data_IF_303591465920
#
_entry.id   IF_303591465920
#
_cell.length_a   1.000
_cell.length_b   1.000
_cell.length_c   1.000
_cell.angle_alpha   90.00
_cell.angle_beta   90.00
_cell.angle_gamma   90.00
#
_symmetry.space_group_name_H-M   'P 1'
#
loop_
_entity.id
_entity.type
_entity.pdbx_description
1 polymer ?
#
# COMPACT_ATOMS: atom_id res chain seq x y z
N UNK A 1 -7.99 -18.52 35.37
CA UNK A 1 -8.73 -17.62 35.72
C UNK A 1 -8.40 -16.56 34.04
N UNK A 2 -9.56 -16.56 33.36
CA UNK A 2 -9.26 -15.62 31.93
C UNK A 2 -10.18 -14.05 32.65
N UNK A 3 -9.12 -13.14 32.42
CA UNK A 3 -9.31 -11.73 32.61
C UNK A 3 -9.72 -11.38 31.56
N UNK A 4 -11.16 -11.06 31.37
CA UNK A 4 -11.70 -10.35 30.32
C UNK A 4 -11.04 -9.05 30.92
N UNK A 5 -10.88 -8.27 29.20
CA UNK A 5 -10.41 -7.65 29.14
C UNK A 5 -11.36 -6.37 28.32
N UNK A 6 -12.28 -5.82 29.24
CA UNK A 6 -13.23 -4.95 28.71
C UNK A 6 -12.55 -3.59 28.55
N UNK A 7 -12.74 -3.44 27.50
CA UNK A 7 -12.20 -1.95 26.50
C UNK A 7 -13.61 -1.31 25.87
N UNK A 8 -13.42 -0.49 26.85
CA UNK A 8 -15.00 0.91 26.82
C UNK A 8 -14.04 1.21 25.46
N UNK A 9 -14.86 1.14 24.20
CA UNK A 9 -14.70 2.20 23.21
C UNK A 9 -15.08 3.41 22.87
N UNK A 10 -14.29 4.31 23.95
CA UNK A 10 -14.15 5.76 24.18
C UNK A 10 -13.53 6.42 23.22
N UNK A 11 -13.79 6.24 21.79
CA UNK A 11 -12.96 7.12 21.05
C UNK A 11 -13.44 8.37 21.19
N UNK A 12 -12.92 9.56 21.79
CA UNK A 12 -13.21 11.07 21.74
C UNK A 12 -13.32 11.58 20.52
N UNK A 13 -13.71 10.70 19.47
CA UNK A 13 -14.36 11.69 18.20
C UNK A 13 -15.62 10.90 17.77
N UNK A 14 -15.99 9.81 18.24
CA UNK A 14 -17.39 8.91 17.92
C UNK A 14 -18.48 9.75 18.60
N UNK A 15 -19.18 10.92 18.55
CA UNK A 15 -20.47 10.83 18.63
C UNK A 15 -21.22 10.36 17.88
N UNK A 16 -22.53 9.35 18.10
CA UNK A 16 -23.10 8.04 17.94
C UNK A 16 -23.83 8.91 16.58
N UNK A 17 -24.29 10.13 16.15
CA UNK A 17 -24.91 10.33 15.22
C UNK A 17 -23.86 10.04 13.67
N UNK A 18 -24.61 9.36 13.03
CA UNK A 18 -24.79 8.99 11.84
C UNK A 18 -24.10 9.87 11.11
N UNK A 19 -22.82 9.98 9.80
CA UNK A 19 -22.76 11.33 9.20
C UNK A 19 -24.10 11.45 8.22
N UNK A 20 -24.10 12.71 8.28
CA UNK A 20 -25.67 13.19 7.53
C UNK A 20 -25.78 12.63 6.37
N UNK A 21 -26.41 12.07 5.76
CA UNK A 21 -26.70 11.60 4.85
C UNK A 21 -26.63 11.76 3.46
N UNK A 22 -26.76 13.38 3.62
CA UNK A 22 -26.92 14.29 2.68
C UNK A 22 -25.28 14.56 1.78
N UNK A 23 -24.37 14.49 2.77
CA UNK A 23 -22.63 14.75 2.52
C UNK A 23 -22.67 13.71 1.89
N UNK A 24 -22.84 12.17 1.94
CA UNK A 24 -22.14 11.27 1.07
C UNK A 24 -22.68 10.97 -0.05
N UNK A 25 -23.99 10.86 0.06
CA UNK A 25 -24.59 11.05 -1.11
C UNK A 25 -24.17 12.13 -2.33
N UNK A 26 -24.43 13.59 -1.85
CA UNK A 26 -23.76 14.31 -2.51
C UNK A 26 -22.27 14.27 -3.43
N UNK A 27 -21.55 13.30 -2.60
CA UNK A 27 -20.18 13.07 -3.07
C UNK A 27 -20.26 11.99 -3.80
N UNK A 28 -21.15 10.85 -3.62
CA UNK A 28 -21.44 9.87 -4.74
C UNK A 28 -22.15 10.02 -6.12
N UNK A 29 -22.78 10.82 -5.78
CA UNK A 29 -23.60 11.82 -7.21
C UNK A 29 -22.83 12.80 -8.31
N UNK A 30 -21.94 13.18 -6.73
CA UNK A 30 -20.89 14.01 -7.99
C UNK A 30 -20.14 13.07 -9.08
N UNK A 31 -19.00 11.97 -8.65
CA UNK A 31 -18.35 10.92 -9.03
C UNK A 31 -19.05 10.17 -10.05
N UNK A 32 -20.59 10.26 -9.83
CA UNK A 32 -21.69 9.59 -10.77
C UNK A 32 -21.16 10.45 -12.27
N UNK A 33 -21.83 11.73 -11.91
CA UNK A 33 -22.00 12.62 -12.95
C UNK A 33 -20.84 12.33 -13.63
N UNK A 34 -19.23 12.76 -13.47
CA UNK A 34 -18.28 13.25 -13.74
C UNK A 34 -18.00 11.62 -14.78
N UNK A 35 -18.39 10.75 -14.42
CA UNK A 35 -18.40 9.11 -14.75
C UNK A 35 -19.27 9.27 -16.02
N UNK A 36 -19.94 10.24 -16.19
CA UNK A 36 -21.14 10.25 -16.91
C UNK A 36 -22.53 9.24 -17.12
N UNK A 37 -22.80 8.52 -15.66
CA UNK A 37 -23.44 8.04 -15.51
C UNK A 37 -25.14 8.80 -15.50
N UNK A 38 -26.00 8.09 -15.76
CA UNK A 38 -27.20 8.08 -16.10
C UNK A 38 -28.32 8.18 -13.96
N UNK A 39 -28.99 8.83 -14.16
CA UNK A 39 -30.01 8.38 -13.12
C UNK A 39 -30.26 6.38 -12.15
N UNK A 40 -30.38 6.11 -13.52
CA UNK A 40 -30.53 4.57 -13.11
C UNK A 40 -29.39 3.49 -13.66
N UNK A 41 -28.09 4.05 -13.50
CA UNK A 41 -27.19 3.64 -13.65
C UNK A 41 -26.54 3.66 -12.43
N UNK A 42 -25.62 2.27 -11.88
CA UNK A 42 -25.10 1.89 -10.69
C UNK A 42 -23.77 2.46 -11.47
N UNK A 43 -22.92 2.96 -10.13
CA UNK A 43 -21.67 3.33 -10.30
C UNK A 43 -20.85 1.86 -9.31
N UNK A 44 -20.52 0.99 -10.60
CA UNK A 44 -20.16 -0.24 -10.07
C UNK A 44 -18.30 -0.43 -9.55
N UNK A 45 -18.36 -0.42 -8.48
CA UNK A 45 -16.68 -0.72 -7.95
C UNK A 45 -15.88 -2.28 -7.70
N UNK A 46 -15.10 -2.12 -8.06
CA UNK A 46 -14.39 -3.56 -7.73
C UNK A 46 -12.88 -3.40 -6.98
N UNK A 47 -13.12 -4.16 -6.12
CA UNK A 47 -11.59 -4.51 -5.59
C UNK A 47 -10.93 -5.68 -6.23
N UNK A 48 -9.69 -5.67 -6.28
CA UNK A 48 -8.73 -7.11 -6.77
C UNK A 48 -7.82 -7.27 -5.79
N UNK A 49 -8.05 -8.38 -5.70
CA UNK A 49 -7.43 -9.26 -4.12
C UNK A 49 -8.03 -8.47 -2.65
N UNK A 50 -8.23 -10.31 -2.24
CA UNK A 50 -9.16 -10.01 -0.74
C UNK A 50 -7.88 -9.87 0.38
N UNK A 51 -6.81 -8.98 0.22
CA UNK A 51 -5.63 -9.31 1.58
C UNK A 51 -6.19 -7.98 2.90
N UNK A 52 -5.54 -7.98 3.18
CA UNK A 52 -5.86 -6.66 4.49
C UNK A 52 -6.06 -5.65 3.88
N UNK A 53 -5.41 -5.00 3.05
CA UNK A 53 -5.86 -3.75 2.47
C UNK A 53 -6.88 -3.49 0.90
N UNK A 54 -7.15 -4.55 0.55
CA UNK A 54 -8.06 -5.01 -0.30
C UNK A 54 -9.53 -4.42 0.35
N UNK A 55 -10.04 -5.86 1.16
CA UNK A 55 -10.87 -6.03 1.85
C UNK A 55 -11.25 -4.82 2.73
N UNK A 56 -10.34 -4.10 3.56
CA UNK A 56 -10.41 -2.64 4.90
C UNK A 56 -11.00 -1.74 3.79
N UNK A 57 -10.53 -1.54 2.64
CA UNK A 57 -10.85 -0.60 1.23
C UNK A 57 -12.30 -1.06 0.79
N UNK A 58 -12.68 -1.73 0.66
CA UNK A 58 -13.64 -2.19 0.25
C UNK A 58 -15.00 -2.20 1.18
N UNK A 59 -14.68 -2.69 2.42
CA UNK A 59 -15.41 -2.30 3.47
C UNK A 59 -15.93 -1.14 4.31
N UNK A 60 -14.42 0.00 3.78
CA UNK A 60 -14.99 1.67 4.09
C UNK A 60 -15.54 1.88 3.16
N UNK A 61 -15.97 1.78 1.51
CA UNK A 61 -16.11 2.18 1.01
C UNK A 61 -18.07 1.97 0.93
N UNK A 62 -18.00 0.35 1.38
CA UNK A 62 -19.64 -0.03 1.63
C UNK A 62 -19.95 0.55 3.16
N UNK A 63 -19.11 0.82 3.96
CA UNK A 63 -20.12 1.50 5.24
C UNK A 63 -19.82 2.69 4.71
N UNK A 64 -19.40 3.84 3.76
CA UNK A 64 -19.78 4.81 3.37
C UNK A 64 -21.03 5.27 2.86
N UNK A 65 -21.32 4.26 1.44
CA UNK A 65 -21.71 4.39 0.65
C UNK A 65 -23.06 2.81 0.17
N UNK A 66 -22.83 2.06 0.64
CA UNK A 66 -23.67 0.65 0.57
C UNK A 66 -25.05 0.76 0.94
N UNK A 67 -25.45 2.05 1.71
CA UNK A 67 -26.93 2.26 1.26
C UNK A 67 -27.75 2.68 0.48
N UNK A 68 -27.02 3.22 -0.35
CA UNK A 68 -27.38 4.06 -1.56
C UNK A 68 -27.53 2.41 -2.73
N UNK A 69 -28.01 1.48 -2.83
CA UNK A 69 -28.21 0.33 -2.85
C UNK A 69 -28.59 0.52 -5.07
N UNK A 70 -29.34 1.57 -5.26
CA UNK A 70 -29.58 2.46 -6.70
C UNK A 70 -28.45 3.29 -7.05
N UNK A 71 -27.58 3.24 -6.69
CA UNK A 71 -26.69 4.26 -6.94
C UNK A 71 -25.02 3.67 -6.98
N UNK A 72 -24.72 2.69 -6.27
CA UNK A 72 -23.08 1.70 -6.20
C UNK A 72 -23.52 0.69 -5.94
N UNK A 73 -22.70 -0.28 -6.48
CA UNK A 73 -22.49 -1.71 -5.97
C UNK A 73 -20.45 -2.02 -5.99
N UNK A 74 -20.61 -2.53 -5.04
CA UNK A 74 -19.05 -2.80 -4.52
C UNK A 74 -18.84 -4.23 -4.41
N UNK A 75 -17.92 -4.56 -5.02
CA UNK A 75 -17.13 -5.88 -5.33
C UNK A 75 -15.80 -6.13 -4.75
N UNK A 76 -15.58 -7.77 -4.69
CA UNK A 76 -13.99 -7.71 -3.98
C UNK A 76 -13.96 -9.41 -4.80
N UNK A 77 -12.85 -9.47 -5.32
CA UNK A 77 -12.46 -10.33 -6.36
C UNK A 77 -11.55 -11.11 -4.97
N UNK A 78 -11.48 -12.92 -5.18
CA UNK A 78 -10.38 -13.75 -4.37
C UNK A 78 -9.91 -14.31 -5.35
N UNK A 79 -8.88 -14.77 -5.83
CA UNK A 79 -8.62 -16.17 -6.76
C UNK A 79 -8.97 -17.45 -6.09
N UNK A 80 -9.90 -17.79 -6.96
CA UNK A 80 -10.13 -19.28 -6.77
C UNK A 80 -9.30 -19.88 -6.46
N UNK A 81 -9.25 -21.32 -6.14
CA UNK A 81 -8.45 -22.69 -6.12
C UNK A 81 -6.72 -21.78 -4.87
N UNK A 82 -6.68 -20.80 -4.81
CA UNK A 82 -5.59 -20.59 -3.28
C UNK A 82 -6.84 -21.37 -1.96
N UNK A 83 -6.40 -21.95 -1.42
CA UNK A 83 -6.84 -22.31 -0.17
C UNK A 83 -7.11 -21.03 0.37
N UNK A 84 -7.62 -20.37 0.90
CA UNK A 84 -7.76 -19.14 2.27
C UNK A 84 -6.76 -20.20 3.25
N UNK A 85 -5.18 -19.55 2.94
CA UNK A 85 -4.71 -19.76 4.58
C UNK A 85 -5.69 -19.46 5.71
N UNK A 86 -5.44 -20.27 6.61
CA UNK A 86 -6.08 -20.01 7.98
C UNK A 86 -5.91 -18.71 8.57
N UNK A 87 -5.16 -18.15 8.08
CA UNK A 87 -4.54 -16.77 8.35
C UNK A 87 -5.30 -15.64 7.47
N UNK A 88 -5.52 -16.08 6.58
CA UNK A 88 -6.11 -15.14 5.61
C UNK A 88 -7.61 -15.02 6.06
N UNK A 89 -8.55 -16.27 6.23
CA UNK A 89 -9.46 -16.24 6.40
C UNK A 89 -10.03 -15.77 8.25
N UNK A 90 -9.14 -16.14 8.97
CA UNK A 90 -8.94 -15.37 10.32
C UNK A 90 -8.79 -14.27 10.05
N UNK A 91 -7.77 -13.60 9.39
CA UNK A 91 -7.71 -12.39 8.93
C UNK A 91 -9.04 -11.25 7.90
N UNK A 92 -9.43 -11.82 7.79
CA UNK A 92 -11.21 -11.51 6.77
C UNK A 92 -12.07 -11.80 8.04
N UNK A 93 -11.78 -12.66 8.86
CA UNK A 93 -12.98 -13.07 10.02
C UNK A 93 -12.56 -11.92 11.00
N UNK A 94 -11.35 -11.48 11.29
CA UNK A 94 -10.62 -10.60 12.42
C UNK A 94 -11.58 -9.15 11.93
N UNK A 95 -11.27 -9.17 10.48
CA UNK A 95 -11.59 -7.64 10.52
C UNK A 95 -13.03 -7.51 10.42
N UNK A 96 -13.72 -8.74 9.95
CA UNK A 96 -15.47 -8.69 10.50
C UNK A 96 -15.42 -8.67 12.00
N UNK A 97 -15.17 -9.24 12.69
CA UNK A 97 -14.97 -9.66 14.07
C UNK A 97 -14.45 -8.36 14.67
N UNK A 98 -13.64 -7.47 14.43
CA UNK A 98 -13.52 -6.06 15.25
C UNK A 98 -15.05 -5.63 15.54
N UNK A 99 -16.01 -5.75 14.85
CA UNK A 99 -17.33 -5.31 15.31
C UNK A 99 -17.88 -6.36 15.76
N UNK A 100 -17.83 -6.49 16.80
CA UNK A 100 -18.19 -8.26 17.86
C UNK A 100 -19.90 -7.49 17.82
N UNK A 101 -20.43 -5.97 17.83
CA UNK A 101 -21.28 -6.28 18.09
C UNK A 101 -22.74 -5.95 16.50
N UNK A 102 -21.20 -5.57 15.55
CA UNK A 102 -21.87 -5.04 14.69
C UNK A 102 -22.41 -6.42 13.82
N UNK A 103 -21.16 -7.16 13.97
CA UNK A 103 -21.15 -8.86 13.48
C UNK A 103 -22.45 -9.36 14.36
N UNK A 104 -22.42 -9.36 15.58
CA UNK A 104 -23.75 -9.70 16.54
C UNK A 104 -25.00 -9.42 15.38
N UNK A 105 -25.58 -8.41 15.06
CA UNK A 105 -26.49 -7.85 14.79
C UNK A 105 -26.33 -8.10 13.23
N UNK A 106 -25.82 -8.81 12.35
CA UNK A 106 -25.45 -8.89 11.35
C UNK A 106 -26.04 -10.51 11.11
N UNK A 107 -25.25 -10.97 11.75
CA UNK A 107 -25.57 -12.54 12.08
C UNK A 107 -26.92 -12.78 12.15
N UNK A 108 -27.84 -11.97 13.33
CA UNK A 108 -29.42 -11.96 13.18
C UNK A 108 -29.90 -12.00 12.00
N UNK A 109 -29.86 -10.67 11.42
CA UNK A 109 -30.64 -10.58 10.25
C UNK A 109 -30.54 -11.77 8.99
N UNK A 110 -29.00 -11.61 8.52
CA UNK A 110 -27.71 -12.48 7.74
C UNK A 110 -28.00 -14.23 7.91
N UNK A 111 -29.14 -14.68 7.44
CA UNK A 111 -28.81 -16.62 7.78
C UNK A 111 -27.55 -16.42 7.00
N UNK A 112 -26.97 -16.15 6.10
CA UNK A 112 -25.54 -16.60 5.77
C UNK A 112 -24.43 -16.77 6.56
N UNK A 113 -24.54 -14.96 7.04
CA UNK A 113 -23.52 -14.88 8.42
C UNK A 113 -23.92 -15.66 9.17
N UNK A 114 -24.83 -16.18 9.42
CA UNK A 114 -24.79 -16.99 10.63
C UNK A 114 -24.11 -18.42 10.52
N UNK A 115 -24.65 -18.99 8.97
CA UNK A 115 -23.61 -20.32 9.06
C UNK A 115 -22.17 -20.15 8.84
N UNK A 116 -21.58 -18.59 8.40
CA UNK A 116 -20.10 -18.25 8.45
C UNK A 116 -19.90 -18.54 9.80
N UNK A 117 -20.39 -18.19 10.52
CA UNK A 117 -19.81 -18.26 12.15
C UNK A 117 -20.30 -19.74 12.94
N UNK A 118 -21.33 -20.55 12.54
CA UNK A 118 -21.56 -21.87 13.23
C UNK A 118 -20.60 -22.46 12.89
N UNK A 119 -20.05 -22.61 11.17
CA UNK A 119 -18.67 -23.41 10.57
C UNK A 119 -17.71 -23.10 10.83
N UNK A 120 -17.29 -21.93 11.66
CA UNK A 120 -16.29 -21.76 12.11
C UNK A 120 -15.41 -22.28 13.69
N UNK A 121 -16.83 -22.75 14.04
CA UNK A 121 -16.61 -23.35 15.61
C UNK A 121 -16.36 -24.90 15.18
N UNK A 122 -17.33 -25.25 14.78
CA UNK A 122 -17.61 -27.03 14.24
C UNK A 122 -17.84 -27.61 13.35
N UNK A 123 -17.70 -26.97 11.93
CA UNK A 123 -17.12 -27.54 10.93
C UNK A 123 -16.07 -27.21 9.81
N UNK A 124 -15.15 -27.38 9.80
CA UNK A 124 -14.36 -27.39 8.69
C UNK A 124 -15.23 -26.90 7.16
N UNK A 125 -15.58 -26.46 7.25
CA UNK A 125 -15.63 -25.55 5.56
C UNK A 125 -14.94 -24.63 5.19
N UNK A 126 -14.57 -25.14 4.01
CA UNK A 126 -13.25 -23.97 3.10
C UNK A 126 -13.90 -23.06 3.30
N UNK A 127 -13.03 -22.09 3.52
CA UNK A 127 -13.73 -20.16 2.42
C UNK A 127 -13.74 -20.64 1.47
N UNK A 128 -13.47 -21.65 0.61
CA UNK A 128 -13.65 -21.38 -0.78
C UNK A 128 -15.09 -21.87 -0.45
N UNK A 129 -16.08 -22.60 -0.18
CA UNK A 129 -17.28 -22.87 0.04
C UNK A 129 -18.23 -21.65 0.26
N UNK A 130 -17.72 -21.43 1.32
CA UNK A 130 -18.50 -20.18 1.54
C UNK A 130 -18.59 -18.63 1.10
N UNK A 131 -17.37 -18.89 0.24
CA UNK A 131 -17.09 -17.09 -1.34
C UNK A 131 -17.77 -17.97 -2.24
N UNK A 132 -17.64 -18.86 -2.61
CA UNK A 132 -18.26 -19.39 -3.85
C UNK A 132 -19.23 -18.82 -4.34
N UNK A 133 -20.45 -18.75 -3.30
CA UNK A 133 -21.40 -18.09 -4.10
C UNK A 133 -21.70 -16.35 -3.55
N UNK A 134 -20.67 -15.72 -3.09
CA UNK A 134 -20.39 -14.83 -2.67
C UNK A 134 -21.15 -14.34 -0.91
N UNK A 135 -20.65 -13.43 0.14
CA UNK A 135 -21.30 -13.35 1.07
C UNK A 135 -21.36 -11.80 1.16
N UNK A 136 -22.44 -11.31 2.07
CA UNK A 136 -22.82 -10.09 1.92
C UNK A 136 -22.01 -9.56 3.26
N UNK A 137 -21.38 -8.50 2.87
CA UNK A 137 -21.08 -8.06 4.32
C UNK A 137 -22.14 -6.87 4.64
N UNK A 138 -22.59 -6.94 5.68
CA UNK A 138 -23.79 -5.62 6.08
C UNK A 138 -23.43 -5.24 7.14
N UNK A 139 -22.62 -3.71 7.10
CA UNK A 139 -22.27 -3.15 8.23
C UNK A 139 -23.68 -2.09 9.38
N UNK A 140 -24.49 -1.72 9.00
CA UNK A 140 -25.56 -0.50 9.42
C UNK A 140 -26.45 -1.95 9.44
N UNK A 141 -27.64 -1.78 10.23
CA UNK A 141 -28.86 -1.83 10.57
C UNK A 141 -30.20 -1.32 9.57
N UNK A 142 -29.40 -0.77 8.67
CA UNK A 142 -30.64 -0.93 7.64
C UNK A 142 -30.13 -1.86 6.14
N UNK A 143 -31.18 -2.50 5.23
CA UNK A 143 -30.58 -3.28 4.41
C UNK A 143 -29.75 -2.98 2.92
N UNK A 144 -28.73 -3.06 3.71
CA UNK A 144 -27.62 -2.66 2.48
C UNK A 144 -28.04 -3.29 0.97
N UNK A 145 -26.72 -2.73 0.54
CA UNK A 145 -26.41 -3.66 -0.64
C UNK A 145 -25.25 -4.19 -0.84
N UNK A 146 -24.86 -5.30 -0.45
CA UNK A 146 -24.01 -6.48 0.05
C UNK A 146 -22.98 -6.14 -0.48
N UNK A 147 -21.67 -6.26 0.08
CA UNK A 147 -20.69 -6.40 -0.55
C UNK A 147 -20.61 -7.81 -1.29
N UNK A 148 -20.29 -7.45 -2.30
CA UNK A 148 -20.06 -8.97 -3.23
C UNK A 148 -18.99 -9.48 -2.91
N UNK A 149 -18.36 -10.40 -2.74
CA UNK A 149 -17.28 -11.23 -2.95
C UNK A 149 -17.29 -12.51 -3.85
N UNK A 150 -16.15 -12.35 -4.63
CA UNK A 150 -16.71 -13.04 -6.38
C UNK A 150 -15.15 -13.81 -6.50
N UNK A 151 -15.27 -15.20 -7.14
CA UNK A 151 -13.85 -15.86 -7.50
C UNK A 151 -13.57 -15.83 -8.60
N UNK A 152 -14.32 -15.18 -9.84
CA UNK A 152 -14.34 -14.89 -11.05
C UNK A 152 -13.89 -13.90 -11.33
N UNK A 153 -12.76 -13.55 -11.82
CA UNK A 153 -11.88 -12.39 -12.15
C UNK A 153 -12.76 -11.39 -13.21
N UNK A 154 -13.32 -12.38 -14.59
CA UNK A 154 -13.93 -11.54 -15.78
C UNK A 154 -15.12 -10.81 -14.73
N UNK A 155 -16.18 -11.74 -14.03
CA UNK A 155 -17.32 -11.11 -13.45
C UNK A 155 -16.95 -10.65 -12.42
N UNK A 156 -15.73 -9.59 -11.74
CA UNK A 156 -15.39 -9.04 -10.88
C UNK A 156 -15.09 -7.62 -11.72
N UNK A 157 -14.40 -7.54 -13.00
CA UNK A 157 -14.21 -6.82 -13.22
C UNK A 157 -14.38 -5.71 -14.51
N UNK A 158 -15.15 -6.84 -15.81
CA UNK A 158 -15.78 -6.31 -16.86
C UNK A 158 -16.55 -5.43 -17.14
N UNK A 159 -17.20 -5.05 -15.91
CA UNK A 159 -18.03 -3.63 -15.63
C UNK A 159 -17.99 -2.71 -15.07
N UNK A 160 -17.26 -2.86 -14.04
CA UNK A 160 -16.13 -1.62 -13.07
C UNK A 160 -15.99 -0.82 -13.68
N UNK A 161 -16.59 0.35 -13.24
CA UNK A 161 -16.06 1.79 -13.39
C UNK A 161 -14.56 2.36 -12.31
N UNK A 162 -14.80 1.47 -11.44
CA UNK A 162 -13.30 2.09 -10.48
C UNK A 162 -12.87 0.67 -10.03
N UNK A 163 -11.36 0.35 -10.60
CA UNK A 163 -10.97 -0.72 -9.90
C UNK A 163 -9.74 -0.30 -8.90
N UNK A 164 -10.04 -0.92 -7.92
CA UNK A 164 -8.88 -1.44 -6.67
C UNK A 164 -7.85 -2.26 -6.55
N UNK A 165 -6.35 -2.12 -6.88
CA UNK A 165 -5.86 -2.75 -7.27
C UNK A 165 -4.99 -3.06 -5.55
N UNK A 166 -5.62 -4.05 -4.95
CA UNK A 166 -5.35 -4.35 -3.55
C UNK A 166 -3.79 -5.86 -3.50
N UNK A 167 -3.93 -5.64 -4.91
CA UNK A 167 -2.75 -6.76 -4.98
C UNK A 167 -1.56 -6.98 -3.88
N UNK A 168 -0.70 -8.27 -3.99
CA UNK A 168 1.07 -7.61 -3.52
C UNK A 168 1.39 -6.86 -5.10
N UNK A 169 2.14 -6.13 -5.13
CA UNK A 169 3.06 -5.86 -6.73
C UNK A 169 3.98 -6.86 -7.18
N UNK A 170 4.21 -8.25 -6.51
CA UNK A 170 3.96 -9.12 -7.80
C UNK A 170 3.46 -10.01 -8.49
N UNK A 171 2.19 -9.66 -7.82
CA UNK A 171 1.11 -10.35 -8.44
C UNK A 171 0.39 -9.53 -10.04
N UNK A 172 0.58 -7.96 -9.56
CA UNK A 172 0.10 -7.08 -10.44
C UNK A 172 0.17 -7.01 -11.67
N UNK A 173 1.07 -7.44 -12.45
CA UNK A 173 1.42 -7.45 -13.77
C UNK A 173 0.55 -8.93 -14.23
N UNK A 174 0.63 -9.73 -13.31
CA UNK A 174 -0.01 -11.46 -14.28
C UNK A 174 -1.93 -10.84 -13.85
N UNK A 175 -2.09 -10.54 -12.93
CA UNK A 175 -3.57 -10.19 -12.93
C UNK A 175 -4.16 -9.04 -13.75
N UNK A 176 -3.59 -8.02 -14.06
CA UNK A 176 -3.94 -7.32 -15.15
C UNK A 176 -3.81 -7.35 -16.41
N UNK A 177 -2.94 -8.04 -16.85
CA UNK A 177 -2.83 -8.82 -17.87
C UNK A 177 -3.97 -9.95 -18.87
N UNK A 178 -4.42 -10.19 -17.75
CA UNK A 178 -5.25 -11.53 -17.60
C UNK A 178 -6.90 -10.34 -17.52
N UNK A 179 -6.45 -9.63 -16.73
CA UNK A 179 -7.71 -8.40 -17.15
C UNK A 179 -7.92 -7.21 -18.59
N UNK A 180 -6.71 -7.17 -18.87
CA UNK A 180 -6.66 -6.93 -19.89
C UNK A 180 -7.41 -7.34 -21.58
N UNK A 181 -7.23 -8.69 -20.99
CA UNK A 181 -8.30 -9.72 -21.67
C UNK A 181 -9.85 -8.95 -22.09
N UNK A 182 -10.18 -9.11 -20.42
CA UNK A 182 -11.61 -8.47 -20.59
C UNK A 182 -12.03 -7.10 -20.90
N UNK A 183 -10.61 -6.70 -20.83
CA UNK A 183 -11.44 -5.09 -21.28
C UNK A 183 -11.60 -4.87 -22.94
N UNK A 184 -10.85 -5.19 -23.69
CA UNK A 184 -10.32 -5.19 -24.86
C UNK A 184 -12.05 -4.81 -26.07
N UNK A 185 -12.94 -5.11 -25.38
CA UNK A 185 -14.45 -4.51 -26.39
C UNK A 185 -14.93 -3.72 -25.33
N UNK A 186 -14.34 -3.11 -24.31
CA UNK A 186 -15.18 -2.09 -23.63
C UNK A 186 -14.90 -0.67 -24.32
N UNK A 187 -15.73 0.00 -24.29
CA UNK A 187 -15.98 0.98 -24.37
C UNK A 187 -15.68 2.39 -23.85
N UNK A 188 -15.87 2.26 -22.62
CA UNK A 188 -15.43 3.22 -21.26
C UNK A 188 -14.17 2.74 -20.86
N UNK A 189 -13.26 3.10 -20.67
CA UNK A 189 -11.92 3.01 -19.90
C UNK A 189 -12.44 3.29 -18.23
N UNK A 190 -11.45 1.89 -17.48
CA UNK A 190 -12.02 2.36 -15.83
C UNK A 190 -10.99 3.25 -15.78
N UNK A 191 -11.08 3.93 -14.41
CA UNK A 191 -9.97 4.67 -13.44
C UNK A 191 -10.02 3.26 -12.38
N UNK A 192 -8.68 3.19 -12.57
CA UNK A 192 -8.02 2.41 -11.62
C UNK A 192 -7.15 2.88 -10.41
N UNK A 193 -7.05 2.45 -9.08
CA UNK A 193 -6.64 3.05 -7.87
C UNK A 193 -5.29 1.85 -7.65
N UNK A 194 -4.85 2.26 -7.75
CA UNK A 194 -3.15 0.91 -6.96
C UNK A 194 -3.01 1.13 -5.50
N UNK A 195 -3.34 0.40 -4.54
CA UNK A 195 -2.47 0.70 -3.09
C UNK A 195 -1.19 -0.58 -3.15
N UNK A 196 -0.73 -0.75 -4.39
CA UNK A 196 0.38 -1.58 -4.78
C UNK A 196 1.85 -0.69 -3.76
N UNK A 197 2.16 -1.24 -3.27
CA UNK A 197 3.87 -0.70 -2.78
C UNK A 197 4.96 -0.94 -3.37
N UNK A 198 5.45 -1.96 -3.68
CA UNK A 198 6.52 -3.09 -4.34
C UNK A 198 6.56 -2.10 -6.02
N UNK A 199 7.86 -2.28 -6.27
CA UNK A 199 8.35 -1.70 -7.21
C UNK A 199 9.42 -2.55 -7.63
N UNK A 200 9.88 -2.77 -9.49
CA UNK A 200 10.60 -3.36 -10.27
C UNK A 200 11.27 -2.06 -10.29
N UNK A 201 12.89 -3.17 -10.80
CA UNK A 201 14.05 -2.00 -11.57
C UNK A 201 13.90 -2.64 -12.47
N UNK A 202 14.55 -2.28 -13.94
CA UNK A 202 14.41 -2.60 -15.42
C UNK A 202 15.80 -1.80 -15.21
N UNK A 203 16.75 -2.53 -15.96
CA UNK A 203 18.24 -1.79 -16.34
C UNK A 203 18.54 -1.36 -17.36
N UNK A 204 17.86 -2.42 -18.24
CA UNK A 204 18.27 -2.47 -20.27
C UNK A 204 16.32 -1.80 -20.21
N UNK A 205 17.21 -0.71 -21.81
CA UNK A 205 18.07 -0.49 -22.39
C UNK A 205 18.59 1.20 -21.46
N UNK A 206 17.83 1.59 -20.28
CA UNK A 206 17.85 2.91 -19.44
C UNK A 206 17.75 1.89 -18.12
N UNK A 207 18.59 2.33 -17.34
CA UNK A 207 18.00 2.55 -16.13
C UNK A 207 16.64 3.19 -15.70
N UNK A 208 16.03 2.67 -14.72
CA UNK A 208 14.58 2.60 -14.53
C UNK A 208 13.85 2.24 -13.44
N UNK A 209 12.98 2.78 -12.53
CA UNK A 209 12.29 2.08 -11.92
C UNK A 209 10.49 1.81 -12.31
N UNK A 210 9.86 0.68 -12.08
CA UNK A 210 8.68 0.59 -12.47
C UNK A 210 7.87 0.11 -11.77
N UNK A 211 6.92 1.23 -11.36
CA UNK A 211 5.89 1.47 -10.49
C UNK A 211 4.84 0.42 -10.77
N UNK A 212 4.12 0.31 -9.05
CA UNK A 212 2.77 -0.23 -9.46
C UNK A 212 1.64 0.25 -10.96
N UNK A 213 1.56 1.26 -10.53
CA UNK A 213 0.39 2.14 -11.90
C UNK A 213 1.44 2.15 -13.05
N UNK A 214 2.40 1.77 -13.37
CA UNK A 214 3.27 1.90 -14.53
C UNK A 214 3.38 0.23 -15.16
N UNK A 215 3.54 -0.99 -14.18
CA UNK A 215 3.03 -2.03 -14.50
C UNK A 215 1.69 -2.22 -15.05
N UNK A 216 0.39 -1.73 -14.50
CA UNK A 216 -1.01 -1.85 -15.25
C UNK A 216 -0.99 -0.91 -16.11
N UNK A 217 -0.72 0.28 -16.27
CA UNK A 217 -0.69 0.93 -17.45
C UNK A 217 -0.26 -0.11 -18.99
N UNK A 218 1.10 -0.61 -18.17
CA UNK A 218 1.68 -1.62 -19.46
C UNK A 218 0.96 -3.16 -19.43
N UNK A 219 0.72 -3.51 -18.64
CA UNK A 219 -0.24 -4.57 -18.94
C UNK A 219 -1.55 -4.30 -19.58
N UNK A 220 -2.20 -3.25 -19.30
CA UNK A 220 -3.69 -3.38 -19.92
C UNK A 220 -3.57 -2.48 -20.98
N UNK A 221 -2.49 -1.60 -21.58
CA UNK A 221 -2.77 -0.62 -21.99
C UNK A 221 -3.41 0.52 -21.81
N UNK A 222 -4.06 0.67 -20.46
CA UNK A 222 -5.20 1.93 -20.27
C UNK A 222 -3.82 2.95 -19.43
N UNK A 223 -4.01 4.35 -20.58
CA UNK A 223 -3.18 5.38 -20.33
C UNK A 223 -3.42 5.93 -18.82
N UNK A 224 -2.26 6.43 -18.67
CA UNK A 224 -1.94 6.48 -17.23
C UNK A 224 -2.03 7.24 -16.26
N UNK A 225 -3.16 8.30 -17.03
CA UNK A 225 -4.03 9.16 -16.26
C UNK A 225 -5.04 8.88 -15.56
N UNK A 226 -5.37 7.83 -16.13
CA UNK A 226 -6.74 6.86 -15.45
C UNK A 226 -6.73 6.11 -14.21
N UNK A 227 -5.04 5.81 -13.77
CA UNK A 227 -4.44 5.00 -13.13
C UNK A 227 -4.07 6.19 -11.73
N UNK A 228 -4.06 5.76 -10.88
CA UNK A 228 -3.89 6.49 -9.62
C UNK A 228 -3.38 5.82 -8.13
N UNK A 229 -2.66 6.38 -7.75
CA UNK A 229 -1.68 5.33 -6.48
C UNK A 229 -2.82 6.29 -4.98
N UNK A 230 -2.87 5.15 -3.72
CA UNK A 230 -3.02 5.47 -2.84
C UNK A 230 -2.71 5.30 -1.61
N UNK A 231 -1.51 6.07 -1.17
CA UNK A 231 -0.85 5.62 -0.12
C UNK A 231 -1.07 6.75 1.17
N UNK A 232 -0.19 6.13 2.28
CA UNK A 232 0.06 6.62 3.64
C UNK A 232 0.32 5.71 4.64
N UNK A 233 -0.09 6.89 5.87
CA UNK A 233 0.36 5.82 7.19
C UNK A 233 -0.80 5.30 7.61
N UNK A 234 -1.01 3.59 7.09
CA UNK A 234 -1.72 3.66 6.97
C UNK A 234 -1.83 1.85 7.85
N UNK A 235 -2.26 1.48 8.75
CA UNK A 235 -2.54 -0.31 9.02
C UNK A 235 -4.10 -0.61 8.76
N UNK A 236 -4.16 -1.31 7.84
CA UNK A 236 -5.22 -2.49 7.37
C UNK A 236 -6.41 -2.29 8.75
N UNK A 237 -6.10 -2.81 10.01
CA UNK A 237 -6.57 -3.37 11.30
C UNK A 237 -7.16 -2.21 11.77
N UNK A 238 -6.29 -0.90 11.84
CA UNK A 238 -6.43 0.53 12.49
C UNK A 238 -7.24 0.96 12.39
N UNK A 239 -7.23 0.94 10.78
CA UNK A 239 -8.35 1.97 9.54
C UNK A 239 -9.77 1.26 10.06
N UNK A 240 -9.79 0.08 9.70
CA UNK A 240 -10.84 -0.58 10.16
C UNK A 240 -11.57 -0.53 11.23
N UNK A 241 -10.71 -0.76 12.60
CA UNK A 241 -11.17 0.13 13.71
C UNK A 241 -11.51 1.42 13.80
N UNK A 242 -12.04 2.09 12.97
CA UNK A 242 -12.01 3.88 12.75
C UNK A 242 -11.00 4.75 13.76
N UNK A 243 -9.73 3.99 14.08
CA UNK A 243 -8.89 4.82 14.13
C UNK A 243 -8.62 5.73 13.26
N UNK A 244 -8.11 7.17 13.52
CA UNK A 244 -7.64 8.18 13.01
C UNK A 244 -6.66 7.80 11.83
N UNK A 245 -6.69 8.13 10.66
CA UNK A 245 -5.69 7.54 9.46
C UNK A 245 -6.05 9.04 8.16
N UNK A 246 -4.60 8.81 7.76
CA UNK A 246 -4.73 9.92 6.47
C UNK A 246 -3.98 8.81 5.10
N UNK A 247 -4.38 9.63 4.10
CA UNK A 247 -3.75 8.99 3.04
C UNK A 247 -3.36 10.54 2.17
N UNK A 248 -2.59 9.96 0.60
CA UNK A 248 -3.06 10.87 -0.33
C UNK A 248 -3.22 9.82 -1.73
N UNK A 249 -3.89 10.30 -2.65
CA UNK A 249 -4.42 9.74 -3.70
C UNK A 249 -3.80 10.75 -4.87
N UNK A 250 -2.82 10.02 -5.58
CA UNK A 250 -1.67 10.41 -6.62
C UNK A 250 -2.47 10.03 -7.61
N UNK A 251 -2.17 11.27 -8.74
CA UNK A 251 -2.36 10.93 -10.46
C UNK A 251 -3.21 12.11 -11.03
N UNK A 252 -3.61 11.97 -11.93
CA UNK A 252 -4.15 13.21 -12.95
C UNK A 252 -4.82 14.13 -12.14
N UNK A 253 -5.38 15.23 -12.85
CA UNK A 253 -5.78 15.99 -11.36
C UNK A 253 -7.66 16.12 -11.67
N UNK A 254 -8.21 15.67 -12.75
CA UNK A 254 -8.94 15.30 -13.61
C UNK A 254 -10.25 14.05 -12.68
N UNK A 255 -9.11 13.26 -12.07
CA UNK A 255 -9.65 12.42 -10.74
C UNK A 255 -8.99 12.11 -9.80
N UNK A 256 -8.12 12.44 -9.59
CA UNK A 256 -6.96 12.92 -7.82
C UNK A 256 -8.42 13.82 -6.95
N UNK A 257 -8.59 14.83 -7.47
CA UNK A 257 -9.37 15.84 -6.95
C UNK A 257 -11.19 15.03 -6.38
N UNK A 258 -11.63 14.68 -7.16
CA UNK A 258 -13.29 13.95 -7.00
C UNK A 258 -13.19 13.06 -6.00
N UNK A 259 -11.89 11.94 -6.66
CA UNK A 259 -11.39 10.79 -5.63
C UNK A 259 -11.12 11.10 -4.08
N UNK A 260 -10.42 12.09 -3.76
CA UNK A 260 -9.93 12.22 -2.49
C UNK A 260 -11.40 12.88 -1.38
N UNK A 261 -12.26 13.70 -2.69
CA UNK A 261 -13.59 13.98 -1.77
C UNK A 261 -14.32 12.55 -1.60
N UNK A 262 -14.71 11.47 -2.58
CA UNK A 262 -14.94 10.50 -2.54
C UNK A 262 -14.87 9.32 -1.34
N UNK A 263 -13.33 9.54 -1.21
CA UNK A 263 -12.74 8.37 -0.45
C UNK A 263 -12.87 8.96 1.40
N UNK A 264 -12.97 10.20 1.59
CA UNK A 264 -12.78 10.90 2.43
C UNK A 264 -13.79 10.91 3.50
N UNK A 265 -13.14 9.65 5.05
CA UNK A 265 -14.74 9.84 5.76
C UNK A 265 -14.23 10.86 7.10
N UNK A 266 -14.64 10.29 8.28
CA UNK A 266 -14.35 11.30 8.82
C UNK A 266 -13.51 10.55 9.68
N UNK A 267 -12.95 9.50 10.24
CA UNK A 267 -11.91 9.11 10.65
C UNK A 267 -10.65 9.02 9.22
N UNK A 268 -11.42 9.00 8.15
CA UNK A 268 -10.18 8.52 6.98
C UNK A 268 -9.88 9.59 5.99
N UNK A 269 -8.82 10.49 6.05
CA UNK A 269 -8.81 12.15 5.65
C UNK A 269 -7.95 11.45 4.29
N UNK A 270 -8.25 11.70 2.98
CA UNK A 270 -7.44 11.41 1.78
C UNK A 270 -7.60 13.00 1.39
N UNK A 271 -6.52 13.11 1.32
CA UNK A 271 -5.87 14.36 0.38
C UNK A 271 -5.51 14.03 -1.30
N UNK A 272 -5.42 15.28 -2.04
CA UNK A 272 -4.95 14.39 -3.42
C UNK A 272 -3.37 15.48 -3.57
N UNK A 273 -2.41 14.67 -4.47
CA UNK A 273 -1.24 14.96 -4.45
C UNK A 273 -0.93 15.00 -6.60
N UNK A 274 -0.17 16.02 -7.33
CA UNK A 274 0.11 15.56 -8.68
C UNK A 274 1.29 14.94 -8.64
N UNK A 275 1.84 14.40 -7.97
CA UNK A 275 2.88 13.25 -7.88
C UNK A 275 3.07 12.32 -7.91
N UNK A 276 2.51 11.32 -8.81
CA UNK A 276 2.30 9.97 -8.79
C UNK A 276 3.40 9.05 -8.35
N UNK A 277 4.30 9.30 -9.35
CA UNK A 277 5.36 8.66 -9.22
C UNK A 277 6.46 8.61 -8.36
N UNK A 278 6.17 9.70 -7.63
CA UNK A 278 7.56 9.75 -6.23
C UNK A 278 6.74 9.38 -5.19
N UNK A 279 5.59 9.22 -4.84
CA UNK A 279 4.63 8.72 -4.01
C UNK A 279 4.67 7.15 -4.20
N UNK A 280 4.32 6.79 -4.66
CA UNK A 280 4.74 5.16 -5.63
C UNK A 280 6.18 4.49 -4.97
N UNK A 281 7.35 5.84 -5.19
CA UNK A 281 8.68 5.47 -5.16
C UNK A 281 8.93 5.04 -3.84
N UNK A 282 8.34 6.39 -3.24
CA UNK A 282 8.79 6.72 -2.17
C UNK A 282 7.92 5.38 -0.68
N UNK A 283 6.59 4.97 -1.17
CA UNK A 283 6.26 3.79 -0.57
C UNK A 283 6.56 2.66 -0.70
N UNK A 284 7.68 2.56 -1.96
CA UNK A 284 8.45 1.18 -1.55
C UNK A 284 9.77 1.26 -1.12
N UNK A 285 10.22 2.35 -1.02
CA UNK A 285 11.51 2.62 -0.40
C UNK A 285 11.35 2.49 1.22
N UNK A 286 10.49 2.77 1.72
CA UNK A 286 10.42 2.62 3.20
C UNK A 286 10.26 1.32 3.39
N UNK A 287 10.29 0.76 2.78
CA UNK A 287 9.85 -1.15 3.11
C UNK A 287 11.54 -1.75 3.15
N UNK A 288 12.81 -0.73 2.27
CA UNK A 288 13.97 -1.24 2.40
C UNK A 288 14.20 -0.77 4.00
N UNK A 289 14.20 0.52 4.43
CA UNK A 289 14.39 1.23 5.75
C UNK A 289 13.47 0.32 7.06
N UNK A 290 12.45 -0.34 7.21
CA UNK A 290 11.75 -1.50 8.04
C UNK A 290 12.50 -2.34 8.07
N UNK A 291 13.14 -3.00 7.17
CA UNK A 291 14.21 -4.42 7.56
C UNK A 291 15.06 -3.78 8.21
N UNK A 292 15.97 -2.58 7.84
CA UNK A 292 17.06 -2.46 8.90
C UNK A 292 16.53 -1.63 10.31
N UNK A 293 15.37 -1.03 10.46
CA UNK A 293 14.60 -0.76 11.34
C UNK A 293 14.48 -2.21 12.61
N UNK A 294 13.61 -3.12 11.83
CA UNK A 294 14.25 -4.35 12.87
C UNK A 294 15.08 -4.79 13.04
N UNK A 295 16.54 -4.93 12.16
CA UNK A 295 17.79 -5.24 12.44
C UNK A 295 18.51 -4.72 14.00
N UNK A 296 17.80 -3.31 13.85
CA UNK A 296 18.28 -2.55 15.19
C UNK A 296 17.35 -2.58 16.42
N UNK A 297 16.42 -2.63 16.16
CA UNK A 297 15.48 -2.96 17.45
C UNK A 297 15.65 -4.18 18.03
N UNK A 298 15.98 -5.32 17.22
CA UNK A 298 16.81 -6.49 17.79
C UNK A 298 18.28 -6.40 18.77
N UNK A 299 18.96 -5.82 17.54
CA UNK A 299 20.21 -6.00 17.96
C UNK A 299 20.70 -4.46 19.11
N UNK A 300 19.81 -4.06 19.57
CA UNK A 300 19.79 -3.08 20.68
C UNK A 300 18.90 -3.16 21.69
N UNK A 301 17.99 -4.33 21.89
CA UNK A 301 16.72 -4.87 22.48
C UNK A 301 16.12 -3.56 22.96
N UNK A 302 15.46 -3.11 22.00
CA UNK A 302 14.49 -2.20 21.88
C UNK A 302 14.82 -0.92 22.29
N UNK A 303 15.87 -0.27 22.15
CA UNK A 303 16.37 1.21 22.46
C UNK A 303 15.95 1.71 21.63
N UNK A 304 15.22 2.72 22.40
CA UNK A 304 14.34 4.10 21.49
C UNK A 304 15.41 5.30 21.13
N UNK A 305 16.55 5.21 21.97
CA UNK A 305 17.98 6.40 21.33
C UNK A 305 18.06 5.62 20.02
N UNK A 306 18.61 4.52 19.53
CA UNK A 306 19.06 3.40 18.71
C UNK A 306 18.41 3.69 17.67
N UNK A 307 16.74 3.52 17.99
CA UNK A 307 15.80 3.73 16.83
C UNK A 307 15.51 4.78 16.54
N UNK A 308 15.75 6.18 17.14
CA UNK A 308 15.80 7.38 16.75
C UNK A 308 16.59 7.96 15.61
N UNK A 309 18.02 7.18 16.28
CA UNK A 309 19.09 7.88 15.27
C UNK A 309 19.51 6.85 14.07
N UNK A 310 18.52 5.79 14.55
CA UNK A 310 18.10 4.87 12.96
C UNK A 310 17.37 6.00 12.09
N UNK A 311 16.33 6.08 12.15
CA UNK A 311 15.11 7.01 12.04
C UNK A 311 15.54 8.55 11.21
N UNK A 312 16.30 8.59 11.92
CA UNK A 312 16.98 10.31 11.66
C UNK A 312 18.16 9.76 10.43
N UNK A 313 19.28 8.43 10.50
CA UNK A 313 19.80 8.58 9.28
C UNK A 313 19.05 7.69 8.00
N UNK A 314 17.77 7.06 8.36
CA UNK A 314 16.81 6.55 7.00
C UNK A 314 16.16 7.38 6.44
N UNK A 315 15.68 8.08 7.01
CA UNK A 315 15.22 9.55 6.91
C UNK A 315 15.83 9.86 5.65
N UNK A 316 17.02 10.64 5.92
CA UNK A 316 17.99 11.16 5.17
C UNK A 316 18.56 10.94 4.09
N UNK A 317 18.47 9.64 4.09
CA UNK A 317 19.03 8.45 2.69
C UNK A 317 17.46 8.43 1.58
N UNK A 318 16.80 8.38 2.43
CA UNK A 318 15.07 8.80 1.86
C UNK A 318 14.78 9.87 0.80
N UNK A 319 15.38 11.15 2.24
CA UNK A 319 15.24 12.62 1.16
C UNK A 319 16.00 12.77 -0.12
N UNK A 320 17.52 11.88 0.11
CA UNK A 320 18.31 12.37 -0.27
C UNK A 320 18.28 11.56 -1.60
N UNK A 321 17.27 10.22 -1.83
CA UNK A 321 16.79 9.57 -3.46
C UNK A 321 15.70 10.28 -3.66
N UNK A 322 14.33 10.69 -2.72
CA UNK A 322 13.63 11.32 -3.49
C UNK A 322 14.15 12.51 -3.85
N UNK A 323 14.89 14.12 -3.72
CA UNK A 323 15.64 14.55 -3.98
C UNK A 323 16.20 14.26 -5.95
N UNK A 324 16.37 12.96 -5.58
CA UNK A 324 17.11 12.87 -7.30
C UNK A 324 16.17 12.16 -7.82
N UNK A 325 14.82 11.57 -7.88
CA UNK A 325 13.99 10.87 -8.43
C UNK A 325 12.76 11.79 -8.50
N UNK A 326 12.29 13.17 -8.01
CA UNK A 326 11.38 13.54 -7.76
C UNK A 326 11.60 15.48 -8.32
N UNK A 327 10.24 15.55 -9.14
CA UNK A 327 10.73 17.21 -9.52
C UNK A 327 9.68 18.08 -8.04
N UNK A 328 9.30 17.95 -7.27
CA UNK A 328 8.53 18.62 -5.81
C UNK A 328 8.63 17.92 -4.51
N UNK A 329 10.22 17.78 -4.14
CA UNK A 329 10.25 16.58 -3.15
C UNK A 329 10.01 17.40 -1.84
N UNK A 330 10.05 18.88 -1.56
CA UNK A 330 9.43 19.34 -0.67
C UNK A 330 8.64 18.93 -0.31
N UNK A 331 7.32 18.66 -1.06
CA UNK A 331 5.74 18.36 -0.67
C UNK A 331 5.34 17.54 -0.12
N UNK A 332 6.55 16.30 -0.36
CA UNK A 332 6.31 14.76 0.34
C UNK A 332 6.55 14.66 1.93
N UNK A 333 6.95 15.51 2.05
CA UNK A 333 8.49 15.30 3.36
C UNK A 333 7.21 14.67 4.00
N UNK A 334 6.57 15.58 4.65
CA UNK A 334 5.55 15.30 5.88
C UNK A 334 4.42 14.16 6.05
N UNK A 335 3.68 13.25 4.40
CA UNK A 335 3.40 12.53 4.64
C UNK A 335 4.11 11.07 4.26
N UNK A 336 5.28 11.35 3.58
CA UNK A 336 6.84 10.08 3.75
C UNK A 336 6.84 9.95 4.74
N UNK A 337 7.50 11.14 5.91
CA UNK A 337 7.92 10.73 6.81
C UNK A 337 7.02 10.28 7.60
N UNK A 338 5.60 10.50 7.86
CA UNK A 338 4.08 9.56 8.49
C UNK A 338 4.66 8.32 8.05
N UNK A 339 4.25 7.45 7.13
CA UNK A 339 4.11 6.59 6.08
C UNK A 339 5.27 5.80 6.90
N UNK A 340 6.58 6.03 6.47
CA UNK A 340 8.18 5.76 7.19
C UNK A 340 8.21 5.22 8.42
N UNK A 341 7.59 6.17 9.10
CA UNK A 341 7.29 6.24 10.57
C UNK A 341 6.67 5.07 11.46
N UNK A 342 5.42 5.23 10.57
CA UNK A 342 4.49 3.94 11.24
C UNK A 342 5.15 2.25 10.59
N UNK A 343 5.85 2.53 9.35
CA UNK A 343 5.90 1.31 8.50
C UNK A 343 7.92 0.53 9.43
N UNK A 344 8.15 1.28 10.00
CA UNK A 344 9.66 1.04 10.79
C UNK A 344 9.14 0.60 11.81
N UNK A 345 7.95 1.02 12.62
CA UNK A 345 7.28 0.47 14.01
C UNK A 345 6.69 -0.47 13.71
N UNK A 346 5.66 -1.07 12.57
CA UNK A 346 4.95 -2.28 12.90
C UNK A 346 5.17 -2.71 11.55
N UNK A 347 5.00 -4.42 10.96
CA UNK A 347 5.01 -5.10 9.94
C UNK A 347 5.64 -5.55 9.59
N UNK A 348 5.44 -6.26 8.24
CA UNK A 348 6.04 -7.63 7.76
C UNK A 348 7.99 -7.35 7.86
N UNK A 349 8.09 -6.32 7.16
CA UNK A 349 9.65 -5.52 6.50
C UNK A 349 10.30 -6.05 8.02
N UNK A 350 9.96 -4.56 9.22
CA UNK A 350 10.54 -4.44 10.18
C UNK A 350 10.48 -6.31 10.99
N UNK A 351 9.73 -6.70 10.85
CA UNK A 351 9.10 -7.89 11.84
C UNK A 351 10.14 -8.90 11.29
N UNK A 352 10.62 -8.83 9.74
CA UNK A 352 12.16 -10.28 9.43
C UNK A 352 13.13 -9.48 9.50
N UNK A 353 12.96 -8.38 9.86
CA UNK A 353 14.39 -7.62 9.99
C UNK A 353 15.13 -8.06 11.40
N UNK A 354 14.05 -7.68 12.25
CA UNK A 354 13.93 -8.47 13.71
C UNK A 354 14.42 -10.02 13.97
N UNK A 355 13.32 -10.89 13.30
CA UNK A 355 13.59 -12.66 13.36
C UNK A 355 15.25 -12.91 12.81
N UNK A 356 15.77 -12.00 11.48
CA UNK A 356 17.16 -12.29 11.00
C UNK A 356 17.82 -12.16 12.20
N UNK A 357 17.90 -11.12 12.63
CA UNK A 357 18.88 -9.98 13.96
C UNK A 357 19.15 -11.44 14.90
N UNK A 358 18.05 -12.03 15.23
CA UNK A 358 17.79 -13.16 16.18
C UNK A 358 18.13 -14.58 15.87
N UNK A 359 18.52 -14.80 14.93
CA UNK A 359 18.43 -15.88 13.72
C UNK A 359 17.85 -16.99 13.96
N UNK A 360 16.40 -16.24 14.10
CA UNK A 360 15.02 -17.13 13.96
C UNK A 360 14.58 -17.38 12.62
N UNK A 361 15.42 -16.39 11.85
CA UNK A 361 15.30 -16.75 10.24
C UNK A 361 16.23 -16.32 9.39
N UNK A 362 16.38 -16.82 8.51
CA UNK A 362 18.28 -17.58 8.20
C UNK A 362 17.82 -16.79 6.18
N UNK A 363 18.63 -16.05 5.34
CA UNK A 363 18.75 -15.70 4.25
C UNK A 363 18.23 -16.62 3.36
N UNK A 364 18.14 -18.07 3.27
CA UNK A 364 18.30 -18.88 2.61
C UNK A 364 16.68 -19.52 2.38
N UNK A 365 15.79 -18.87 3.26
CA UNK A 365 14.52 -19.42 3.36
C UNK A 365 13.69 -17.93 2.04
N UNK A 366 14.54 -17.26 1.90
CA UNK A 366 14.00 -16.62 0.98
C UNK A 366 13.24 -14.93 1.39
N UNK A 367 12.04 -14.42 0.81
CA UNK A 367 11.34 -13.38 0.89
C UNK A 367 10.19 -13.87 1.27
N UNK A 368 9.58 -14.97 0.99
CA UNK A 368 8.16 -15.83 0.85
C UNK A 368 8.11 -16.38 2.07
N UNK A 369 7.78 -15.70 3.10
CA UNK A 369 7.12 -16.73 4.78
C UNK A 369 6.30 -17.09 4.72
N UNK A 370 5.88 -18.41 5.18
CA UNK A 370 4.81 -19.24 5.22
C UNK A 370 4.35 -18.61 6.15
N UNK A 371 2.88 -18.24 5.79
CA UNK A 371 2.17 -17.23 7.17
C UNK A 371 1.98 -15.63 7.26
N UNK A 372 2.99 -15.20 6.54
CA UNK A 372 2.98 -13.92 6.40
C UNK A 372 3.53 -13.20 4.74
N UNK A 373 3.51 -14.09 3.97
CA UNK A 373 3.95 -13.49 2.81
C UNK A 373 5.07 -12.91 2.01
N UNK A 374 4.87 -12.33 1.10
CA UNK A 374 6.14 -11.43 0.71
C UNK A 374 7.07 -10.98 1.39
N UNK A 375 8.11 -10.52 1.59
CA UNK A 375 8.97 -9.32 2.02
C UNK A 375 9.10 -8.47 1.18
N UNK A 376 8.41 -7.26 0.98
CA UNK A 376 8.44 -6.05 -0.60
C UNK A 376 9.68 -5.71 -0.29
N UNK A 377 10.39 -5.30 0.99
CA UNK A 377 11.47 -5.14 1.28
C UNK A 377 13.00 -5.44 0.63
N UNK A 378 12.74 -6.33 0.33
CA UNK A 378 13.84 -7.61 0.46
C UNK A 378 14.16 -7.25 -1.47
N UNK A 379 12.89 -7.34 -2.02
CA UNK A 379 13.12 -6.90 -3.68
C UNK A 379 13.59 -5.42 -3.78
N UNK A 380 12.90 -4.19 -3.20
CA UNK A 380 13.19 -3.31 -2.88
C UNK A 380 14.36 -3.01 -2.66
N UNK A 381 15.09 -3.51 -1.93
CA UNK A 381 16.42 -3.11 -1.67
C UNK A 381 17.46 -3.33 -3.03
N UNK A 382 17.04 -4.51 -3.70
CA UNK A 382 18.17 -4.72 -4.86
C UNK A 382 17.37 -4.06 -6.01
N UNK A 383 16.14 -3.14 -5.97
CA UNK A 383 15.97 -2.61 -7.23
C UNK A 383 16.59 -1.06 -6.87
N UNK A 384 16.32 -0.35 -5.57
CA UNK A 384 16.89 0.74 -5.45
C UNK A 384 18.66 0.79 -5.53
N UNK A 385 19.24 -0.38 -4.77
CA UNK A 385 20.45 -0.38 -4.68
C UNK A 385 21.28 -0.26 -6.42
N UNK A 386 20.79 -1.10 -7.18
CA UNK A 386 21.16 -1.42 -8.91
C UNK A 386 21.00 0.05 -9.31
N UNK A 387 19.63 0.59 -8.99
CA UNK A 387 19.55 1.67 -9.74
C UNK A 387 20.59 2.74 -9.38
N UNK A 388 21.11 3.22 -8.48
CA UNK A 388 21.48 3.78 -7.72
C UNK A 388 22.94 3.81 -7.79
N UNK A 389 23.57 2.84 -8.71
CA UNK A 389 24.92 2.17 -8.41
C UNK A 389 25.23 2.25 -9.92
N UNK A 390 23.82 3.06 -11.00
CA UNK A 390 24.72 3.30 -12.34
C UNK A 390 25.06 4.80 -12.62
N UNK A 391 26.02 4.30 -13.00
CA UNK A 391 27.47 5.25 -13.39
C UNK A 391 27.01 6.85 -13.78
N UNK A 392 25.21 6.41 -14.86
CA UNK A 392 25.10 7.50 -15.58
C UNK A 392 24.34 8.15 -14.38
N UNK A 393 24.46 8.25 -13.37
CA UNK A 393 23.17 9.05 -11.96
C UNK A 393 24.36 9.38 -11.55
N UNK A 394 25.76 9.96 -11.28
CA UNK A 394 26.44 10.13 -10.90
C UNK A 394 26.54 11.24 -10.10
N UNK A 395 26.53 11.22 -9.02
CA UNK A 395 26.03 12.99 -8.31
C UNK A 395 28.07 13.59 -7.23
N UNK A 396 28.44 14.29 -7.36
CA UNK A 396 29.63 15.20 -6.62
C UNK A 396 29.76 14.35 -5.18
N UNK A 397 30.68 13.43 -4.69
CA UNK A 397 30.82 13.62 -2.77
C UNK A 397 31.63 14.62 -2.46
N UNK A 398 30.94 14.82 -1.09
CA UNK A 398 31.25 16.34 -0.61
C UNK A 398 32.81 16.28 -0.43
N UNK A 399 33.16 15.62 0.42
CA UNK A 399 34.65 15.47 0.20
C UNK A 399 35.42 15.51 -0.35
N UNK A 400 35.51 14.90 -2.00
CA UNK A 400 36.40 15.46 -2.73
C UNK A 400 36.42 15.83 -3.88
N UNK A 401 34.92 16.14 -3.90
CA UNK A 401 34.47 16.93 -5.54
C UNK A 401 34.15 15.91 -6.83
N UNK A 402 34.47 14.68 -6.30
CA UNK A 402 34.54 13.16 -7.36
C UNK A 402 33.50 12.87 -7.38
N UNK A 403 33.27 12.81 -8.65
CA UNK A 403 31.84 12.10 -9.28
C UNK A 403 31.52 10.70 -8.76
N UNK A 404 30.23 10.28 -8.13
CA UNK A 404 30.38 9.25 -7.44
C UNK A 404 28.68 8.57 -7.74
N UNK A 405 28.47 7.02 -7.50
CA UNK A 405 27.09 6.70 -7.55
C UNK A 405 26.15 7.31 -6.57
N UNK A 406 25.19 7.37 -6.80
CA UNK A 406 24.24 7.82 -5.26
C UNK A 406 24.29 6.79 -4.31
N UNK A 407 24.17 5.81 -4.65
CA UNK A 407 24.79 4.69 -3.48
C UNK A 407 25.55 4.91 -2.42
N UNK A 408 26.65 5.44 -3.24
CA UNK A 408 27.63 5.74 -2.28
C UNK A 408 27.34 6.88 -0.79
N UNK A 409 26.22 7.47 -1.18
CA UNK A 409 25.81 8.25 -0.66
C UNK A 409 24.45 7.81 0.56
N UNK A 410 24.48 6.66 0.18
CA UNK A 410 23.16 5.59 1.43
C UNK A 410 23.74 4.65 1.66
N UNK A 411 24.79 4.97 3.12
CA UNK A 411 25.14 3.55 3.72
C UNK A 411 24.67 2.79 4.49
N UNK A 412 23.19 2.98 4.61
CA UNK A 412 22.21 2.06 5.23
C UNK A 412 21.64 1.47 4.01
N UNK A 413 21.12 1.71 3.13
CA UNK A 413 20.84 0.73 1.94
C UNK A 413 21.90 0.31 1.26
N UNK A 414 23.12 0.99 0.93
CA UNK A 414 24.67 -0.10 0.89
C UNK A 414 24.65 -1.31 1.55
N UNK A 415 24.54 -1.20 2.92
CA UNK A 415 24.64 -2.32 4.05
C UNK A 415 23.57 -2.84 3.66
N UNK A 416 22.77 -2.74 4.06
CA UNK A 416 21.28 -3.95 3.66
C UNK A 416 21.29 -4.69 2.50
N UNK A 417 21.71 -3.82 1.15
CA UNK A 417 22.13 -4.82 0.12
C UNK A 417 23.05 -5.58 0.44
N UNK A 418 24.34 -5.17 0.99
CA UNK A 418 25.22 -6.30 1.28
C UNK A 418 24.73 -7.58 2.37
N UNK A 419 24.00 -7.14 3.46
CA UNK A 419 23.19 -8.22 4.21
C UNK A 419 22.60 -9.05 3.16
N UNK A 420 21.53 -8.65 2.55
CA UNK A 420 20.21 -9.89 2.35
C UNK A 420 20.32 -9.99 1.00
N UNK A 421 21.18 -9.48 -0.14
CA UNK A 421 21.48 -10.08 -1.54
C UNK A 421 22.77 -10.75 -2.07
N UNK A 422 24.08 -9.59 -1.32
CA UNK A 422 25.31 -10.34 -1.49
C UNK A 422 25.36 -11.27 -0.47
N UNK A 423 25.27 -11.21 0.59
CA UNK A 423 25.30 -12.14 1.92
C UNK A 423 27.32 -11.75 2.32
N UNK A 424 27.37 -10.33 2.33
CA UNK A 424 28.66 -10.32 2.15
C UNK A 424 29.03 -9.80 3.89
N UNK A 425 27.81 -8.96 4.64
CA UNK A 425 27.92 -8.82 5.86
C UNK A 425 26.86 -9.62 6.78
N UNK A 426 27.15 -9.51 8.19
CA UNK A 426 26.20 -9.83 9.31
C UNK A 426 25.65 -8.96 9.44
N UNK A 427 24.45 -9.61 10.18
CA UNK A 427 23.30 -8.12 10.46
C UNK A 427 24.16 -6.73 11.40
N UNK A 428 24.72 -7.41 12.12
CA UNK A 428 25.05 -6.65 13.01
C UNK A 428 25.86 -4.94 12.40
N UNK A 429 26.28 -5.31 11.20
CA UNK A 429 27.09 -4.71 10.42
C UNK A 429 26.07 -3.42 9.67
N UNK A 430 24.63 -3.29 10.21
CA UNK A 430 23.52 -2.30 10.15
C UNK A 430 23.97 -1.21 11.62
N UNK A 431 24.72 -1.85 12.37
CA UNK A 431 24.82 -0.63 13.64
C UNK A 431 26.15 0.06 13.39
N UNK A 432 27.17 -0.36 12.44
CA UNK A 432 28.25 0.25 11.82
C UNK A 432 27.78 1.22 11.17
N UNK A 433 26.93 1.26 10.04
CA UNK A 433 26.27 1.93 9.19
C UNK A 433 26.09 3.52 9.24
N UNK A 434 25.36 3.12 11.07
CA UNK A 434 24.97 4.19 11.77
C UNK A 434 26.43 5.26 12.31
N UNK A 435 27.29 4.26 12.50
CA UNK A 435 28.73 5.02 13.09
C UNK A 435 29.59 5.94 11.75
N UNK A 436 29.02 5.55 10.95
CA UNK A 436 29.59 6.28 8.98
C UNK A 436 29.51 7.43 9.18
N UNK A 437 30.73 8.39 9.55
CA UNK A 437 31.27 9.58 9.95
C UNK A 437 31.36 10.11 7.83
N UNK A 438 31.37 9.13 7.29
CA UNK A 438 31.53 9.52 5.93
C UNK A 438 30.20 10.60 5.35
N UNK A 439 29.38 10.94 5.67
CA UNK A 439 27.93 11.61 5.88
C UNK A 439 28.02 12.54 7.13
N UNK A 440 28.58 13.81 7.35
CA UNK A 440 28.62 14.67 8.53
C UNK A 440 27.04 15.12 8.80
N UNK A 441 26.16 15.79 8.28
CA UNK A 441 25.04 16.04 8.49
C UNK A 441 24.18 15.86 7.44
N UNK A 442 22.73 15.04 7.86
CA UNK A 442 21.52 14.71 7.31
C UNK A 442 21.11 16.31 6.31
N UNK A 443 21.35 17.22 7.05
CA UNK A 443 21.31 18.45 5.85
C UNK A 443 22.08 18.76 4.83
N UNK A 444 23.46 18.32 5.11
CA UNK A 444 24.36 18.44 3.86
C UNK A 444 23.98 17.04 2.54
N UNK A 445 23.15 16.71 2.97
CA UNK A 445 22.93 15.47 1.77
C UNK A 445 21.57 15.93 0.76
N UNK A 446 21.01 17.00 1.28
CA UNK A 446 19.99 17.87 1.27
C UNK A 446 20.47 19.15 0.69
N UNK A 447 21.42 19.50 0.87
CA UNK A 447 21.97 20.69 0.50
C UNK A 447 23.14 20.37 -0.71
N UNK A 448 23.73 18.99 -0.92
CA UNK A 448 24.36 18.45 -1.98
C UNK A 448 23.32 18.21 -3.24
N UNK A 449 22.30 17.74 -3.39
CA UNK A 449 21.04 17.59 -4.01
C UNK A 449 20.44 18.98 -4.41
N UNK A 450 20.44 20.48 -3.58
CA UNK A 450 20.05 21.83 -4.16
C UNK A 450 21.12 22.47 -4.87
N UNK A 451 22.39 22.19 -4.55
CA UNK A 451 23.82 23.27 -4.77
C UNK A 451 24.38 22.59 -6.32
N UNK A 452 24.13 21.03 -6.46
CA UNK A 452 24.38 20.66 -7.48
C UNK A 452 23.47 20.53 -8.75
N UNK A 453 23.25 21.12 -9.52
CA UNK A 453 22.89 21.25 -11.04
C UNK A 453 23.26 19.54 -11.77
N UNK A 454 23.20 18.69 -10.89
CA UNK A 454 23.02 16.93 -11.65
C UNK A 454 21.49 16.70 -11.55
N UNK A 455 20.99 17.64 -11.03
CA UNK A 455 19.05 17.24 -10.64
C UNK A 455 18.79 17.67 -12.41
N UNK A 456 18.63 16.20 -13.01
CA UNK A 456 17.94 15.73 -13.99
C UNK A 456 16.91 15.70 -13.80
N UNK A 457 15.59 16.21 -13.58
CA UNK A 457 14.11 15.58 -13.39
C UNK A 457 13.89 14.53 -14.27
N UNK A 458 14.52 14.72 -15.72
CA UNK A 458 14.03 13.79 -16.64
C UNK A 458 14.83 12.43 -16.75
N UNK A 459 15.06 11.89 -15.24
CA UNK A 459 15.95 10.75 -15.18
C UNK A 459 14.82 9.73 -14.94
N UNK A 460 13.24 10.07 -14.34
CA UNK A 460 12.30 9.71 -14.59
C UNK A 460 11.62 9.54 -15.90
N UNK A 461 11.43 10.79 -15.90
CA UNK A 461 10.85 11.25 -17.15
C UNK A 461 10.95 11.04 -18.39
N UNK A 462 12.64 11.15 -18.81
CA UNK A 462 13.16 10.54 -19.92
C UNK A 462 13.34 8.91 -19.83
N UNK A 463 13.13 8.44 -18.50
CA UNK A 463 13.02 6.99 -19.15
C UNK A 463 11.80 6.58 -19.20
N UNK A 464 10.99 7.41 -19.11
CA UNK A 464 9.28 7.25 -19.34
C UNK A 464 8.74 7.53 -20.78
N UNK A 465 10.02 7.55 -21.70
CA UNK A 465 9.40 8.23 -22.77
C UNK A 465 8.20 9.31 -22.88
N UNK A 466 8.33 10.15 -21.90
CA UNK A 466 7.23 11.18 -22.25
C UNK A 466 7.83 12.16 -23.04
N UNK A 467 8.15 12.59 -24.05
CA UNK A 467 8.01 13.80 -24.50
C UNK A 467 7.44 14.63 -24.16
N UNK A 468 7.93 15.89 -23.58
CA UNK A 468 7.38 17.13 -23.22
C UNK A 468 6.56 17.59 -24.85
#
# INVERSE_FOLDING_TARGET
MVGTVERVHNSPFYNGSLPHSNGAEEKLNELRRLLGKSEGDLLKIASIGAGAWGSVFAALLQDAYGHFREKVQIRIWRRAGRSVDKSTAEHLFEVINSREDVLRRLIRRCAYLKYVEARLGDRTLQADEILKDGFCLNMIDTPLCPLKVVTNLQEAVWDADIVINGLPSTETREVFEEVSKYWKERITVPIIISLAKGIEASLDPVPRIITPTQMISYATGIPIENILYLGGPNIASEIYNKEYANARICGAEKWRKPLAKFLRQPQFIVWDNSDLITHEVMGGLKNVYAIGAGLVAALTKESATSKSVYFAHCTSEMILITHLLSEEPEKLAGPLLADTYVTLLKGRNAWYGQMLAKGELNLDMGDSIKGKGTIQGVSAVNAFYELLSQTCLSVLHPKGNKPVAPVELCPILKTLYKILIKRELSTESILQALRDESMYDPRERIEMTKSHAIYKPSLLGQACGIKN
#
